data_IF_165287887907
#
_entry.id   IF_165287887907
#
_cell.length_a   1.000
_cell.length_b   1.000
_cell.length_c   1.000
_cell.angle_alpha   90.00
_cell.angle_beta   90.00
_cell.angle_gamma   90.00
#
_symmetry.space_group_name_H-M   'P 1'
#
loop_
_entity.id
_entity.type
_entity.pdbx_description
1 polymer ?
#
# COMPACT_ATOMS: atom_id res chain seq x y z
N UNK A 1 -19.24 -51.46 11.94
CA UNK A 1 -19.92 -50.21 11.51
C UNK A 1 -19.98 -48.88 12.05
N UNK A 2 -20.02 -48.82 14.36
CA UNK A 2 -19.96 -48.36 15.07
C UNK A 2 -18.23 -47.52 15.30
N UNK A 3 -17.07 -48.06 14.74
CA UNK A 3 -16.16 -47.29 14.81
C UNK A 3 -16.09 -46.79 13.60
N UNK A 4 -16.20 -46.71 12.75
CA UNK A 4 -16.43 -46.57 10.66
C UNK A 4 -17.05 -45.14 11.46
N UNK A 5 -18.03 -44.73 12.00
CA UNK A 5 -18.72 -43.42 12.40
C UNK A 5 -17.96 -42.53 13.11
N UNK A 6 -17.23 -43.19 14.04
CA UNK A 6 -15.90 -42.12 15.18
C UNK A 6 -14.98 -41.60 14.30
N UNK A 7 -14.76 -42.52 12.78
CA UNK A 7 -13.03 -41.90 12.47
C UNK A 7 -13.97 -40.74 11.26
N UNK A 8 -15.40 -41.19 10.68
CA UNK A 8 -15.35 -39.98 10.36
C UNK A 8 -16.11 -38.30 10.92
N UNK A 9 -16.18 -38.89 12.20
CA UNK A 9 -16.47 -36.92 13.38
C UNK A 9 -15.31 -36.49 13.52
N UNK A 10 -13.94 -37.27 13.20
CA UNK A 10 -12.56 -36.64 13.73
C UNK A 10 -12.00 -36.06 12.38
N UNK A 11 -12.31 -36.14 11.32
CA UNK A 11 -12.32 -35.55 9.69
C UNK A 11 -12.71 -34.64 9.55
N UNK A 12 -14.10 -34.50 10.42
CA UNK A 12 -14.83 -32.70 10.16
C UNK A 12 -14.30 -32.23 10.41
N UNK A 13 -13.69 -31.83 11.83
CA UNK A 13 -13.07 -31.32 12.97
C UNK A 13 -12.21 -30.19 12.09
N UNK A 14 -11.42 -30.18 11.14
CA UNK A 14 -9.90 -30.01 10.59
C UNK A 14 -10.46 -29.00 9.37
N UNK A 15 -11.54 -28.88 8.58
CA UNK A 15 -11.71 -28.02 8.05
C UNK A 15 -12.12 -26.67 7.72
N UNK A 16 -12.03 -26.17 9.35
CA UNK A 16 -12.64 -24.72 9.84
C UNK A 16 -11.70 -23.69 9.69
N UNK A 17 -10.25 -24.00 9.60
CA UNK A 17 -9.12 -22.69 9.13
C UNK A 17 -8.84 -22.74 7.56
N UNK A 18 -9.80 -21.76 6.71
CA UNK A 18 -9.47 -21.04 5.68
C UNK A 18 -9.49 -20.21 5.91
N UNK A 19 -8.50 -19.21 6.05
CA UNK A 19 -8.18 -17.94 5.48
C UNK A 19 -8.83 -17.44 4.70
N UNK A 20 -9.70 -16.23 4.85
CA UNK A 20 -10.61 -15.48 4.04
C UNK A 20 -9.81 -14.22 3.61
N UNK A 21 -10.13 -13.63 1.94
CA UNK A 21 -9.76 -12.99 1.62
C UNK A 21 -10.37 -11.63 2.44
N UNK A 22 -11.46 -11.20 2.92
CA UNK A 22 -12.01 -10.37 3.76
C UNK A 22 -11.09 -10.30 5.29
N UNK A 23 -10.32 -10.78 5.60
CA UNK A 23 -9.41 -10.79 6.75
C UNK A 23 -8.40 -9.85 6.86
N UNK A 24 -7.86 -9.48 5.50
CA UNK A 24 -6.65 -8.83 4.96
C UNK A 24 -7.56 -7.57 4.65
N UNK A 25 -7.15 -6.47 4.89
CA UNK A 25 -6.83 -4.77 4.63
C UNK A 25 -6.01 -4.10 3.28
N UNK A 26 -4.88 -5.32 3.01
CA UNK A 26 -4.09 -4.33 1.97
C UNK A 26 -3.97 -5.27 0.65
N UNK A 27 -4.01 -4.99 -0.33
CA UNK A 27 -3.76 -5.82 -1.64
C UNK A 27 -2.82 -4.77 -2.44
N UNK A 28 -1.61 -6.14 -2.65
CA UNK A 28 -1.14 -5.83 -4.02
C UNK A 28 -1.27 -6.11 -5.11
N UNK A 29 -1.44 -4.90 -6.05
CA UNK A 29 -1.84 -5.23 -7.71
C UNK A 29 -0.25 -5.19 -8.05
N UNK A 30 -0.38 -6.33 -9.30
CA UNK A 30 1.33 -6.01 -10.02
C UNK A 30 1.10 -4.81 -11.04
N UNK A 31 2.16 -3.54 -11.75
CA UNK A 31 2.17 -3.20 -12.75
C UNK A 31 1.33 -4.18 -13.81
N UNK A 32 1.85 -5.18 -13.94
CA UNK A 32 1.39 -5.94 -15.35
C UNK A 32 0.47 -7.58 -14.35
N UNK A 33 -0.44 -7.99 -14.96
CA UNK A 33 -0.74 -8.94 -14.78
C UNK A 33 0.43 -10.30 -15.19
N UNK A 34 0.71 -11.74 -15.01
CA UNK A 34 1.07 -12.15 -15.26
C UNK A 34 0.85 -12.98 -16.65
N UNK A 35 -0.81 -13.40 -16.90
CA UNK A 35 -1.52 -12.86 -18.03
C UNK A 35 -1.54 -11.86 -19.14
N UNK A 36 -1.10 -12.17 -20.07
CA UNK A 36 -0.22 -10.38 -20.75
C UNK A 36 -1.89 -10.34 -21.58
N UNK A 37 -2.80 -11.27 -21.89
CA UNK A 37 -4.31 -10.54 -22.35
C UNK A 37 -5.17 -10.14 -21.21
N UNK A 38 -5.02 -10.20 -19.98
CA UNK A 38 -5.85 -9.26 -18.70
C UNK A 38 -5.18 -7.83 -18.60
N UNK A 39 -4.22 -7.66 -19.58
CA UNK A 39 -3.26 -6.46 -19.37
C UNK A 39 -3.85 -5.53 -20.51
N UNK A 40 -4.83 -5.87 -21.14
CA UNK A 40 -5.54 -4.90 -22.67
C UNK A 40 -6.39 -4.36 -22.41
N UNK A 41 -7.30 -4.96 -21.40
CA UNK A 41 -8.62 -3.73 -21.53
C UNK A 41 -9.08 -3.48 -20.37
N UNK A 42 -8.46 -2.70 -19.45
CA UNK A 42 -8.42 -2.09 -18.48
C UNK A 42 -8.83 -2.37 -16.79
N UNK A 43 -8.27 -3.62 -17.00
CA UNK A 43 -8.84 -4.64 -16.35
C UNK A 43 -8.03 -4.15 -14.37
N UNK A 44 -6.78 -3.79 -14.90
CA UNK A 44 -6.27 -3.39 -13.44
C UNK A 44 -6.81 -1.96 -12.55
N UNK A 45 -7.62 -1.00 -13.53
CA UNK A 45 -8.02 0.38 -12.98
C UNK A 45 -9.04 0.03 -12.24
N UNK A 46 -9.82 -0.65 -13.33
CA UNK A 46 -11.37 -1.72 -12.85
C UNK A 46 -11.12 -2.25 -11.50
N UNK A 47 -10.34 -3.01 -11.56
CA UNK A 47 -9.98 -4.11 -10.42
C UNK A 47 -9.71 -3.31 -9.09
N UNK A 48 -8.90 -1.89 -9.07
CA UNK A 48 -8.54 -1.19 -8.18
C UNK A 48 -9.72 -0.36 -7.89
N UNK A 49 -10.66 0.20 -8.39
CA UNK A 49 -11.35 1.03 -8.23
C UNK A 49 -12.50 0.20 -7.71
N UNK A 50 -12.96 -0.95 -8.02
CA UNK A 50 -13.72 -1.85 -7.46
C UNK A 50 -13.27 -2.34 -5.51
N UNK A 51 -11.95 -2.67 -5.20
CA UNK A 51 -11.45 -2.86 -4.37
C UNK A 51 -11.36 -2.06 -3.55
N UNK A 52 -11.02 -0.79 -4.03
CA UNK A 52 -11.33 0.46 -2.75
C UNK A 52 -12.82 0.83 -2.70
N UNK A 53 -13.71 0.39 -3.26
CA UNK A 53 -15.02 0.61 -2.85
C UNK A 53 -15.49 -0.57 -1.34
N UNK A 54 -15.16 -1.68 -1.92
CA UNK A 54 -14.67 -2.58 -1.05
C UNK A 54 -13.74 -2.52 0.25
N UNK A 55 -13.70 -1.81 0.44
CA UNK A 55 -12.63 -0.52 1.65
C UNK A 55 -10.75 -1.84 1.57
N UNK A 56 -10.78 -2.40 0.65
CA UNK A 56 -9.41 -2.46 0.15
C UNK A 56 -8.48 -0.98 0.18
N UNK A 57 -7.33 -1.18 0.67
CA UNK A 57 -5.87 -0.74 0.70
C UNK A 57 -4.96 -1.30 -0.56
N UNK A 58 -5.61 -0.56 -1.59
CA UNK A 58 -4.07 -1.05 -2.64
C UNK A 58 -2.91 -0.26 -2.50
N UNK A 59 -1.61 -1.60 -2.49
CA UNK A 59 -0.34 -0.87 -2.19
C UNK A 59 0.38 -1.48 -3.04
N UNK A 60 1.92 -1.00 -3.82
CA UNK A 60 2.47 -1.26 -4.48
C UNK A 60 3.41 -2.23 -4.30
N UNK A 61 4.10 -3.47 -5.07
CA UNK A 61 4.94 -4.54 -4.36
C UNK A 61 6.28 -3.96 -4.20
N UNK A 62 6.68 -2.76 -3.95
CA UNK A 62 7.87 -2.43 -3.47
C UNK A 62 8.19 -1.43 -2.20
N UNK A 63 6.95 -1.77 -1.29
CA UNK A 63 6.57 -1.56 0.09
C UNK A 63 7.51 -2.39 0.37
N UNK A 64 8.48 -2.14 1.80
CA UNK A 64 9.06 -2.92 2.41
C UNK A 64 8.21 -3.08 3.93
N UNK A 65 7.47 -3.26 3.66
CA UNK A 65 6.19 -3.63 4.51
C UNK A 65 6.20 -5.35 4.73
N UNK A 66 5.89 -5.92 6.18
CA UNK A 66 5.49 -7.53 6.30
C UNK A 66 4.44 -8.06 5.09
N UNK A 67 5.12 -8.39 4.03
CA UNK A 67 4.38 -9.19 2.87
C UNK A 67 3.23 -10.01 3.33
N UNK A 68 3.47 -10.64 4.64
CA UNK A 68 1.97 -11.45 4.91
C UNK A 68 0.91 -11.24 5.34
N UNK A 69 1.01 -9.90 5.78
CA UNK A 69 -0.60 -8.94 6.03
C UNK A 69 -1.18 -8.35 4.43
N UNK A 70 -0.58 -8.76 3.42
CA UNK A 70 -0.82 -8.71 2.20
C UNK A 70 -1.90 -9.35 1.24
N UNK A 71 -2.41 -9.19 0.04
CA UNK A 71 -2.85 -10.12 -0.44
C UNK A 71 -2.11 -9.77 -2.07
N UNK A 72 -1.25 -10.76 -3.00
CA UNK A 72 -1.27 -10.07 -3.83
C UNK A 72 -2.67 -10.45 -4.73
N UNK A 73 -3.24 -9.73 -5.72
CA UNK A 73 -4.03 -9.94 -6.46
C UNK A 73 -3.88 -10.12 -8.20
N UNK A 74 -4.09 -11.36 -8.90
CA UNK A 74 -3.99 -11.25 -10.09
C UNK A 74 -5.04 -11.27 -11.01
N UNK A 75 -5.30 -11.30 -12.23
CA UNK A 75 -6.04 -11.55 -13.31
C UNK A 75 -5.81 -12.07 -14.73
N UNK A 76 -6.55 -12.95 -14.72
CA UNK A 76 -6.60 -13.76 -15.71
C UNK A 76 -7.30 -13.95 -17.19
N UNK A 77 -7.47 -14.07 -18.16
CA UNK A 77 -8.16 -13.87 -19.06
C UNK A 77 -8.60 -15.94 -19.34
N UNK A 78 -9.28 -16.25 -18.82
CA UNK A 78 -9.79 -17.71 -18.91
C UNK A 78 -11.12 -18.26 -20.11
N UNK A 79 -11.06 -16.74 -21.17
CA UNK A 79 -11.99 -16.66 -22.14
C UNK A 79 -11.42 -17.06 -23.11
N UNK A 80 -12.67 -17.55 -24.02
CA UNK A 80 -11.73 -18.08 -25.41
C UNK A 80 -12.54 -17.64 -26.71
N UNK A 81 -12.66 -17.64 -27.76
CA UNK A 81 -12.90 -16.84 -29.27
C UNK A 81 -14.87 -16.86 -28.76
N UNK A 82 -15.18 -17.70 -28.23
CA UNK A 82 -16.89 -17.63 -27.87
C UNK A 82 -17.20 -16.76 -26.61
N UNK A 83 -16.38 -16.68 -25.79
CA UNK A 83 -16.26 -16.48 -24.62
C UNK A 83 -15.81 -15.50 -23.81
N UNK A 84 -16.31 -14.27 -23.20
CA UNK A 84 -15.43 -13.77 -22.34
C UNK A 84 -15.37 -13.85 -21.00
N UNK A 85 -14.41 -14.57 -20.38
CA UNK A 85 -14.18 -14.64 -18.80
C UNK A 85 -12.88 -14.38 -18.06
N UNK A 86 -13.19 -13.91 -17.38
CA UNK A 86 -12.20 -13.37 -16.29
C UNK A 86 -11.78 -14.19 -15.24
N UNK A 87 -10.71 -14.44 -14.08
CA UNK A 87 -10.71 -14.93 -13.51
C UNK A 87 -9.79 -14.27 -12.02
N UNK A 88 -10.26 -13.82 -10.84
CA UNK A 88 -9.48 -13.05 -9.88
C UNK A 88 -8.65 -13.88 -9.28
N UNK A 89 -7.38 -14.02 -9.01
CA UNK A 89 -7.01 -14.87 -7.73
C UNK A 89 -6.10 -13.69 -7.02
N UNK A 90 -6.30 -14.26 -5.58
CA UNK A 90 -5.52 -13.63 -4.39
C UNK A 90 -4.61 -14.85 -3.59
N UNK A 91 -3.45 -14.32 -3.67
CA UNK A 91 -2.12 -14.83 -2.72
C UNK A 91 -1.87 -14.56 -1.70
N UNK A 92 -1.28 -15.12 -0.74
CA UNK A 92 -0.63 -14.71 -0.11
C UNK A 92 1.00 -14.37 -0.05
N UNK A 93 2.14 -14.04 0.99
CA UNK A 93 2.80 -13.87 1.19
C UNK A 93 4.01 -15.26 0.58
N UNK A 94 3.02 -16.36 0.71
CA UNK A 94 3.90 -17.51 0.51
C UNK A 94 3.37 -18.60 -1.23
N UNK A 95 2.89 -17.54 -2.14
CA UNK A 95 1.84 -17.60 -3.49
C UNK A 95 1.19 -18.80 -3.28
N UNK A 96 0.45 -18.61 -1.90
CA UNK A 96 -0.64 -19.67 -1.99
C UNK A 96 -2.18 -18.75 -1.98
N UNK A 97 -2.82 -19.77 -3.17
CA UNK A 97 -4.48 -18.90 -3.23
C UNK A 97 -4.96 -18.88 -2.37
N UNK A 98 -5.30 -18.04 -1.54
CA UNK A 98 -6.51 -17.59 -0.73
C UNK A 98 -7.96 -17.61 -1.37
N UNK A 99 -8.10 -17.21 -2.34
CA UNK A 99 -9.66 -16.82 -2.91
C UNK A 99 -9.24 -16.86 -4.42
N UNK A 100 -10.42 -17.46 -5.69
CA UNK A 100 -10.26 -17.83 -6.43
C UNK A 100 -11.61 -17.14 -6.67
N UNK A 101 -11.83 -16.07 -7.50
CA UNK A 101 -13.38 -15.12 -8.18
C UNK A 101 -13.42 -15.53 -9.46
N UNK A 102 -14.09 -16.18 -9.93
CA UNK A 102 -14.60 -16.34 -11.85
C UNK A 102 -15.73 -15.26 -12.22
N UNK A 103 -15.67 -14.82 -13.57
CA UNK A 103 -16.59 -13.61 -13.94
C UNK A 103 -17.03 -14.43 -15.27
N UNK A 104 -17.73 -14.18 -15.39
CA UNK A 104 -18.47 -14.68 -17.67
C UNK A 104 -19.14 -13.35 -18.18
N UNK A 105 -18.92 -13.21 -18.88
CA UNK A 105 -20.07 -11.80 -19.47
C UNK A 105 -20.82 -12.55 -20.62
N UNK A 106 -22.15 -12.04 -21.37
CA UNK A 106 -22.69 -12.92 -22.32
C UNK A 106 -22.60 -11.69 -23.38
N UNK A 107 -21.98 -10.59 -23.25
CA UNK A 107 -21.44 -9.58 -24.40
C UNK A 107 -20.42 -10.05 -24.74
N UNK A 108 -20.71 -9.91 -26.60
CA UNK A 108 -20.05 -10.74 -27.97
C UNK A 108 -18.58 -9.55 -27.68
N UNK A 109 -18.50 -8.71 -27.79
CA UNK A 109 -17.72 -7.88 -27.96
C UNK A 109 -16.01 -7.53 -26.63
N UNK A 110 -15.28 -8.14 -27.23
CA UNK A 110 -14.08 -8.17 -25.78
C UNK A 110 -13.82 -7.73 -25.18
N UNK A 111 -13.72 -5.87 -25.75
CA UNK A 111 -13.37 -5.45 -24.31
C UNK A 111 -14.40 -5.06 -23.06
N UNK A 112 -15.65 -4.98 -23.47
CA UNK A 112 -16.80 -4.32 -22.53
C UNK A 112 -17.24 -5.82 -21.83
N UNK A 113 -16.74 -6.79 -22.91
CA UNK A 113 -17.45 -8.05 -22.29
C UNK A 113 -16.22 -8.48 -21.35
N UNK A 114 -14.98 -8.42 -21.70
CA UNK A 114 -14.26 -8.20 -20.41
C UNK A 114 -14.07 -7.78 -18.75
N UNK A 115 -14.82 -6.09 -19.24
CA UNK A 115 -14.51 -6.02 -18.07
C UNK A 115 -15.90 -6.32 -17.66
N UNK A 116 -17.43 -6.52 -18.15
CA UNK A 116 -18.14 -7.12 -17.55
C UNK A 116 -18.04 -8.01 -16.71
N UNK A 117 -17.10 -9.20 -17.60
CA UNK A 117 -16.51 -10.33 -16.65
C UNK A 117 -16.57 -9.98 -15.17
N UNK A 118 -15.24 -8.71 -15.36
CA UNK A 118 -14.25 -8.54 -14.35
C UNK A 118 -15.44 -8.24 -13.07
N UNK A 119 -16.78 -7.46 -13.25
CA UNK A 119 -17.36 -6.56 -12.81
C UNK A 119 -18.27 -7.86 -11.76
N UNK A 120 -18.66 -9.35 -12.74
CA UNK A 120 -19.18 -9.95 -12.53
C UNK A 120 -18.41 -11.17 -11.09
N UNK A 121 -17.26 -11.49 -11.61
CA UNK A 121 -16.14 -11.68 -10.51
C UNK A 121 -15.97 -11.01 -9.39
N UNK A 122 -16.24 -9.74 -9.72
CA UNK A 122 -16.06 -9.03 -7.95
C UNK A 122 -17.16 -8.74 -7.39
N UNK A 123 -18.12 -9.04 -7.57
CA UNK A 123 -19.48 -9.30 -6.81
C UNK A 123 -19.21 -10.23 -5.88
N UNK A 124 -18.86 -11.23 -5.57
CA UNK A 124 -18.77 -12.15 -4.74
C UNK A 124 -17.34 -11.93 -3.75
N UNK A 125 -16.69 -10.81 -4.03
CA UNK A 125 -15.27 -10.57 -3.13
C UNK A 125 -15.88 -10.02 -2.00
N UNK A 126 -15.63 -10.32 -0.54
CA UNK A 126 -16.50 -9.50 0.56
C UNK A 126 -15.77 -8.15 0.80
N UNK A 127 -16.08 -7.49 1.64
CA UNK A 127 -15.60 -5.65 2.03
C UNK A 127 -14.61 -6.72 2.94
N UNK A 128 -13.56 -6.06 3.01
CA UNK A 128 -12.62 -6.00 3.94
C UNK A 128 -12.86 -5.57 5.57
N UNK A 129 -13.00 -6.94 6.15
CA UNK A 129 -13.26 -6.63 7.79
C UNK A 129 -11.82 -7.24 8.33
N UNK A 130 -10.73 -6.72 8.71
CA UNK A 130 -9.42 -7.21 8.70
C UNK A 130 -9.90 -7.19 10.52
N UNK A 131 -9.81 -8.76 11.08
CA UNK A 131 -9.36 -8.90 12.35
C UNK A 131 -8.13 -8.33 12.70
N UNK A 132 -8.09 -7.74 14.31
CA UNK A 132 -7.04 -7.69 14.82
C UNK A 132 -6.13 -9.14 14.65
N UNK A 133 -4.87 -8.99 13.96
CA UNK A 133 -4.03 -10.11 13.88
C UNK A 133 -3.70 -9.78 14.77
N UNK A 134 -3.88 -10.68 15.96
CA UNK A 134 -2.98 -11.02 17.11
C UNK A 134 -1.54 -11.22 16.70
N UNK A 135 -0.81 -9.88 16.84
CA UNK A 135 0.85 -10.28 17.36
C UNK A 135 1.21 -11.03 17.89
N UNK A 136 1.63 -12.07 17.30
CA UNK A 136 2.31 -13.03 18.26
C UNK A 136 3.49 -12.16 19.16
N UNK A 137 3.29 -11.83 20.15
CA UNK A 137 4.85 -11.03 20.94
C UNK A 137 5.82 -11.69 20.57
N UNK A 138 6.88 -11.13 19.82
CA UNK A 138 8.28 -11.84 20.39
C UNK A 138 8.85 -10.46 20.50
N UNK A 139 9.15 -10.99 22.12
CA UNK A 139 9.59 -10.14 23.06
C UNK A 139 10.68 -9.47 22.67
N UNK A 140 11.22 -8.13 22.96
CA UNK A 140 12.21 -7.47 22.80
C UNK A 140 13.04 -7.69 23.58
N UNK A 141 14.55 -7.52 22.82
CA UNK A 141 15.90 -7.79 23.84
C UNK A 141 17.14 -7.20 22.91
N UNK A 142 17.06 -5.72 23.07
CA UNK A 142 18.80 -5.70 23.49
C UNK A 142 17.98 -3.72 23.62
N UNK A 143 18.74 -3.89 25.33
CA UNK A 143 18.80 -2.89 26.14
C UNK A 143 19.96 -2.42 25.19
N UNK A 144 20.46 -1.14 25.22
CA UNK A 144 21.33 -0.04 25.78
C UNK A 144 20.95 1.29 25.60
N UNK A 145 21.81 2.53 26.49
CA UNK A 145 20.80 3.16 27.68
C UNK A 145 20.65 4.76 27.13
N UNK A 146 20.49 5.48 27.57
CA UNK A 146 20.52 7.38 27.77
C UNK A 146 21.71 7.61 28.02
N UNK A 147 22.21 8.54 27.52
CA UNK A 147 23.70 9.16 27.63
C UNK A 147 23.59 10.46 26.88
N UNK A 148 23.61 11.65 27.60
CA UNK A 148 23.69 12.83 27.11
C UNK A 148 25.01 13.27 26.79
N UNK A 149 24.88 14.46 26.74
CA UNK A 149 26.07 16.00 26.36
C UNK A 149 27.21 15.56 25.61
N UNK A 150 27.52 16.82 25.05
CA UNK A 150 28.29 18.02 24.24
C UNK A 150 29.64 17.62 23.87
N UNK A 151 30.40 18.17 22.95
CA UNK A 151 31.50 18.89 22.32
C UNK A 151 32.44 17.71 21.90
N UNK A 152 33.04 18.00 20.71
CA UNK A 152 34.08 19.09 19.91
C UNK A 152 35.03 18.86 20.44
N UNK A 153 36.12 18.85 19.07
CA UNK A 153 37.13 18.61 19.03
C UNK A 153 37.87 17.86 17.47
N UNK A 154 38.42 19.13 16.84
CA UNK A 154 39.03 18.87 15.11
C UNK A 154 40.36 18.67 15.56
N UNK A 155 40.81 17.76 14.91
CA UNK A 155 42.05 18.24 13.65
C UNK A 155 42.43 16.68 12.87
N UNK A 156 42.46 17.10 11.52
CA UNK A 156 42.95 17.14 9.96
C UNK A 156 43.80 15.54 10.09
N UNK A 157 43.57 15.38 8.69
CA UNK A 157 44.97 15.31 7.98
C UNK A 157 44.55 14.10 6.77
N UNK A 158 44.05 14.41 4.97
CA UNK A 158 44.75 15.02 4.12
C UNK A 158 45.64 13.65 3.68
N UNK A 159 44.76 13.21 2.34
CA UNK A 159 45.28 12.90 0.97
C UNK A 159 45.68 11.39 0.03
N UNK A 160 45.06 11.43 -1.10
CA UNK A 160 45.54 10.22 -1.96
C UNK A 160 45.00 9.04 -2.62
N UNK A 161 44.33 9.16 -3.32
CA UNK A 161 44.12 8.78 -4.46
C UNK A 161 44.60 7.54 -5.20
N UNK A 162 44.27 6.49 -5.85
CA UNK A 162 44.22 5.49 -6.73
C UNK A 162 42.86 5.07 -7.55
N UNK A 163 43.23 4.66 -9.03
CA UNK A 163 42.54 5.22 -10.21
C UNK A 163 41.39 3.60 -10.15
N UNK A 164 40.57 3.67 -10.83
CA UNK A 164 39.44 2.68 -11.75
C UNK A 164 39.97 1.63 -12.12
N UNK A 165 39.18 0.55 -12.74
CA UNK A 165 38.81 0.25 -13.70
C UNK A 165 38.09 -1.15 -13.50
N UNK A 166 37.01 -1.44 -13.77
CA UNK A 166 36.16 -2.32 -13.55
C UNK A 166 34.89 -3.63 -13.28
N UNK A 167 33.84 -3.31 -13.58
CA UNK A 167 32.82 -4.21 -13.71
C UNK A 167 31.69 -4.68 -12.46
N UNK A 168 30.55 -3.96 -12.24
CA UNK A 168 28.99 -5.05 -12.75
C UNK A 168 28.41 -4.40 -11.81
N UNK A 169 27.20 -3.77 -12.32
CA UNK A 169 25.75 -3.85 -11.82
C UNK A 169 25.23 -3.32 -10.53
N UNK A 170 24.40 -2.13 -10.55
CA UNK A 170 22.65 -2.29 -9.67
C UNK A 170 22.95 -1.57 -8.19
N UNK A 171 23.38 -0.39 -8.49
CA UNK A 171 22.84 1.04 -7.02
C UNK A 171 21.98 1.68 -7.83
N UNK A 172 20.65 1.63 -7.84
CA UNK A 172 20.00 2.42 -8.00
C UNK A 172 19.67 3.33 -6.69
N UNK A 173 20.53 4.32 -6.17
CA UNK A 173 19.76 5.09 -5.37
C UNK A 173 18.90 4.60 -4.39
N UNK A 174 19.47 5.16 -2.82
CA UNK A 174 18.55 5.09 -1.80
C UNK A 174 17.69 6.49 -2.20
N UNK A 175 16.20 6.40 -1.93
CA UNK A 175 15.19 7.56 -1.71
C UNK A 175 15.37 7.98 -0.70
N UNK A 176 15.49 9.38 -0.81
CA UNK A 176 15.42 10.53 0.03
C UNK A 176 14.64 10.25 1.27
N UNK A 177 14.39 9.72 2.32
CA UNK A 177 13.28 10.12 2.94
C UNK A 177 13.44 10.98 4.24
N UNK A 178 12.56 12.20 3.38
CA UNK A 178 12.60 13.39 3.66
C UNK A 178 11.50 13.70 4.80
N UNK A 179 11.86 14.00 6.27
CA UNK A 179 11.49 13.95 7.71
C UNK A 179 11.39 15.31 7.97
N UNK A 180 10.04 15.72 8.38
CA UNK A 180 9.85 16.94 8.93
C UNK A 180 8.83 17.37 10.20
N UNK A 181 8.98 18.26 10.70
CA UNK A 181 8.65 18.49 12.19
C UNK A 181 8.06 20.16 12.23
N UNK A 182 6.88 20.08 13.48
CA UNK A 182 6.58 21.23 13.69
C UNK A 182 7.31 21.31 15.47
N UNK A 183 7.90 20.28 15.87
CA UNK A 183 8.39 20.49 17.41
C UNK A 183 7.22 19.25 18.13
N UNK A 184 6.03 19.09 17.87
CA UNK A 184 5.01 18.22 18.19
C UNK A 184 5.01 16.83 17.81
N UNK A 185 4.91 16.74 16.24
CA UNK A 185 4.19 15.66 15.46
C UNK A 185 5.78 15.81 15.05
N UNK A 186 5.94 14.56 14.43
CA UNK A 186 7.34 14.07 13.24
C UNK A 186 6.74 13.26 11.99
N UNK A 187 6.89 13.87 11.03
CA UNK A 187 5.95 13.87 9.80
C UNK A 187 7.02 13.17 8.60
N UNK A 188 6.86 11.87 8.13
CA UNK A 188 7.91 11.51 6.53
C UNK A 188 6.71 11.86 5.56
N UNK A 189 7.61 12.63 4.59
CA UNK A 189 7.01 12.61 3.27
C UNK A 189 7.38 11.68 2.51
N UNK A 190 6.61 10.96 2.11
CA UNK A 190 6.05 9.92 1.23
C UNK A 190 5.87 10.59 -0.25
N UNK A 191 6.55 10.22 -1.74
CA UNK A 191 5.96 11.08 -2.89
C UNK A 191 5.06 9.43 -3.42
N UNK A 192 3.93 9.49 -3.77
CA UNK A 192 2.91 9.17 -4.16
C UNK A 192 3.03 8.98 -5.90
N UNK A 193 3.26 10.32 -6.83
CA UNK A 193 3.58 10.04 -8.04
C UNK A 193 3.62 11.33 -8.31
N UNK A 194 3.72 12.72 -9.38
CA UNK A 194 4.26 13.52 -10.15
C UNK A 194 3.85 14.59 -9.21
N UNK A 195 4.46 15.36 -8.13
CA UNK A 195 3.93 16.38 -7.35
C UNK A 195 3.12 15.84 -5.85
N UNK A 196 2.68 14.64 -6.35
CA UNK A 196 1.62 14.14 -5.08
C UNK A 196 2.66 13.60 -3.94
N UNK A 197 1.86 13.92 -3.25
CA UNK A 197 2.73 13.19 -1.45
C UNK A 197 1.88 12.75 -0.10
N UNK A 198 2.39 12.35 0.43
CA UNK A 198 1.75 12.49 2.04
C UNK A 198 2.65 12.65 2.74
N UNK A 199 2.25 13.27 3.86
CA UNK A 199 2.80 13.34 5.43
C UNK A 199 2.35 12.13 6.22
N UNK A 200 3.16 11.01 6.51
CA UNK A 200 2.44 10.40 7.90
C UNK A 200 3.21 10.40 9.16
N UNK A 201 2.99 9.98 9.91
CA UNK A 201 3.30 10.01 11.50
C UNK A 201 4.54 9.11 11.29
N UNK A 202 6.13 9.50 11.94
CA UNK A 202 6.62 8.66 12.07
C UNK A 202 7.16 7.53 12.55
N UNK A 203 6.05 7.16 14.02
CA UNK A 203 5.96 6.40 15.02
C UNK A 203 5.12 5.35 14.25
N UNK A 204 3.73 5.42 14.07
CA UNK A 204 2.71 4.61 13.78
C UNK A 204 2.42 4.16 12.16
N UNK A 205 3.53 5.46 11.04
CA UNK A 205 2.69 5.39 9.70
C UNK A 205 1.36 5.88 9.72
N UNK A 206 0.43 7.10 10.59
CA UNK A 206 -0.97 6.76 10.27
C UNK A 206 -0.67 7.94 9.20
N UNK A 207 -1.47 8.02 8.43
CA UNK A 207 -1.46 9.24 7.27
C UNK A 207 -1.95 10.46 8.30
N UNK A 208 -1.26 12.04 7.94
CA UNK A 208 -1.38 12.88 8.98
C UNK A 208 -2.40 13.88 7.73
N UNK A 209 -1.85 13.68 6.18
CA UNK A 209 -2.73 14.70 5.38
C UNK A 209 -1.94 14.13 3.81
N UNK A 210 -2.68 14.00 3.20
CA UNK A 210 -2.75 14.18 1.59
C UNK A 210 -1.72 15.36 0.95
N UNK A 211 -1.47 15.93 -0.30
CA UNK A 211 -1.53 16.83 -0.73
C UNK A 211 -1.12 16.52 -2.50
N UNK A 212 -1.82 17.03 -3.22
CA UNK A 212 -2.11 16.79 -4.52
C UNK A 212 -2.18 18.30 -5.12
N UNK A 213 -0.87 18.40 -6.19
CA UNK A 213 -0.94 19.24 -6.66
C UNK A 213 -2.16 20.51 -7.23
N UNK A 214 -1.75 21.86 -6.71
CA UNK A 214 -2.75 22.84 -7.42
C UNK A 214 -2.10 23.20 -8.81
N UNK A 215 -2.98 24.05 -9.34
CA UNK A 215 -2.54 24.74 -10.83
C UNK A 215 -1.36 25.76 -10.61
N UNK A 216 -1.12 26.42 -9.20
CA UNK A 216 -0.12 27.32 -8.66
C UNK A 216 0.76 26.47 -8.50
N UNK A 217 2.24 26.28 -8.58
CA UNK A 217 3.40 25.97 -8.57
C UNK A 217 3.51 25.98 -6.90
N UNK A 218 4.35 24.98 -6.16
CA UNK A 218 4.15 24.82 -4.68
C UNK A 218 2.85 25.09 -4.17
N UNK A 219 1.77 24.91 -4.48
CA UNK A 219 0.45 24.93 -3.66
C UNK A 219 -0.38 23.80 -4.41
N UNK A 220 -0.77 23.54 -2.68
CA UNK A 220 -1.43 21.84 -2.66
C UNK A 220 -2.80 22.10 -2.63
N UNK A 221 -3.76 21.23 -3.36
CA UNK A 221 -4.95 20.34 -2.53
C UNK A 221 -4.90 19.27 -1.46
N UNK A 222 -4.66 19.82 0.00
CA UNK A 222 -4.77 18.93 1.00
C UNK A 222 -5.78 18.23 1.80
N UNK A 223 -5.77 16.86 1.78
CA UNK A 223 -6.44 16.30 1.96
C UNK A 223 -6.13 15.74 3.90
N UNK A 224 -7.01 16.15 4.67
CA UNK A 224 -6.74 15.98 6.22
C UNK A 224 -7.21 14.20 6.48
N UNK A 225 -6.06 13.57 7.69
CA UNK A 225 -6.45 12.84 8.10
C UNK A 225 -8.16 12.05 8.13
N UNK A 226 -9.23 13.14 8.89
CA UNK A 226 -10.55 13.32 8.91
C UNK A 226 -11.15 13.41 7.41
N UNK A 227 -10.85 13.10 6.42
CA UNK A 227 -11.27 13.60 5.15
C UNK A 227 -11.42 15.26 4.73
N UNK A 228 -11.30 15.91 5.83
CA UNK A 228 -11.49 16.90 5.55
C UNK A 228 -10.50 18.09 4.13
N UNK A 229 -10.90 19.29 3.31
CA UNK A 229 -9.56 19.34 2.31
C UNK A 229 -9.79 20.85 2.94
N UNK A 230 -8.26 21.18 2.49
CA UNK A 230 -7.62 22.70 3.02
C UNK A 230 -6.18 22.89 1.71
N UNK A 231 -5.91 23.55 1.85
CA UNK A 231 -4.81 24.10 1.57
C UNK A 231 -3.36 24.06 2.08
N UNK A 232 -2.44 23.31 1.09
CA UNK A 232 -0.89 23.40 1.64
C UNK A 232 -0.25 24.28 1.08
N UNK A 233 1.38 24.44 0.88
CA UNK A 233 2.00 25.13 0.55
C UNK A 233 3.55 24.87 1.31
N UNK A 234 4.59 25.11 0.10
CA UNK A 234 6.26 25.47 0.53
C UNK A 234 6.34 26.94 0.42
N UNK A 235 6.96 26.99 1.95
CA UNK A 235 6.71 28.38 2.24
C UNK A 235 8.97 28.07 2.70
N UNK A 236 9.64 28.70 2.11
CA UNK A 236 11.26 28.51 2.27
C UNK A 236 11.85 27.35 3.18
N UNK A 237 11.04 26.03 1.73
CA UNK A 237 11.58 24.90 2.14
C UNK A 237 10.91 24.21 3.55
N UNK A 238 9.66 24.55 4.32
CA UNK A 238 8.66 24.30 4.88
C UNK A 238 7.69 24.25 4.49
N UNK A 239 7.16 23.12 4.66
CA UNK A 239 5.26 22.50 4.49
C UNK A 239 4.42 23.34 5.64
N UNK A 240 3.97 24.39 5.15
CA UNK A 240 2.78 24.74 5.56
C UNK A 240 1.25 24.46 5.06
N UNK A 241 0.15 24.07 6.14
CA UNK A 241 -0.87 23.50 6.12
C UNK A 241 -1.76 24.51 6.94
N UNK A 242 -2.51 24.84 6.14
CA UNK A 242 -4.12 25.70 6.55
C UNK A 242 -5.23 25.10 7.03
N UNK A 243 -5.47 25.30 8.20
CA UNK A 243 -6.51 24.47 9.33
C UNK A 243 -7.32 25.30 9.46
N UNK A 244 -8.92 25.06 9.46
CA UNK A 244 -9.64 26.37 9.43
C UNK A 244 -10.08 26.06 11.26
N UNK A 245 -10.76 27.44 12.19
CA UNK A 245 -10.61 27.36 13.40
C UNK A 245 -12.12 27.32 13.57
N UNK A 246 -12.60 26.93 14.65
CA UNK A 246 -14.49 27.05 15.03
C UNK A 246 -15.02 28.12 14.63
N UNK A 247 -14.29 29.15 14.62
CA UNK A 247 -14.80 30.31 14.19
C UNK A 247 -14.74 30.94 12.70
N UNK A 248 -14.09 30.02 11.69
CA UNK A 248 -14.37 30.12 10.24
C UNK A 248 -12.63 30.63 9.79
N UNK A 249 -12.04 31.35 10.78
CA UNK A 249 -10.64 31.83 10.42
C UNK A 249 -9.76 31.16 10.08
N UNK A 250 -8.77 31.06 9.51
CA UNK A 250 -7.46 29.88 9.37
C UNK A 250 -6.29 30.27 10.02
N UNK A 251 -5.61 28.86 10.66
CA UNK A 251 -4.42 29.13 11.05
C UNK A 251 -3.66 28.08 10.24
N UNK A 252 -2.04 28.44 10.40
CA UNK A 252 -0.99 27.63 9.96
C UNK A 252 -0.65 27.01 10.83
N UNK A 253 -0.31 25.43 10.38
CA UNK A 253 0.53 24.66 10.90
C UNK A 253 2.02 24.01 9.99
N UNK A 254 3.39 24.85 10.39
CA UNK A 254 4.52 24.39 9.56
C UNK A 254 5.19 23.99 10.19
N UNK A 255 5.96 22.60 8.84
CA UNK A 255 6.79 22.03 9.25
C UNK A 255 7.66 21.88 8.79
N UNK A 256 9.23 21.97 9.41
CA UNK A 256 10.27 21.96 8.71
C UNK A 256 11.01 20.76 8.79
N UNK A 257 12.18 20.98 7.57
CA UNK A 257 12.46 19.76 7.61
C UNK A 257 13.83 19.20 8.56
N UNK A 258 13.85 17.83 9.23
CA UNK A 258 14.39 17.58 10.14
C UNK A 258 15.81 17.32 9.39
#
# INVERSE_FOLDING_TARGET
MKKLFQIFSIFLAIALYGQKTSDYQFIVIPEKFNDIKANKYGLKDMLIKVLKVKKYTIVQENSGNNLCNMLKAEVMDTGNLFSNKVKIEFKDCKDKSIGIFEGRSSLKDFEPGMQDALEVATRTISNSNPKEMVEDKVTPNSSYPLGNTAQTTIENDIDKNLTEIGRKEGRKSIQNLEVYTNGNLILNKIYLSKGEFVLTHSDNSAPYAMFKPSTKKEVYRVQLADGTTTLGYFEDSKIVVELANADGSYRKEVFSQK
#
